data_IF_169763593532
#
_entry.id   IF_169763593532
#
_cell.length_a   1.000
_cell.length_b   1.000
_cell.length_c   1.000
_cell.angle_alpha   90.00
_cell.angle_beta   90.00
_cell.angle_gamma   90.00
#
_symmetry.space_group_name_H-M   'P 1'
#
loop_
_entity.id
_entity.type
_entity.pdbx_description
1 polymer ?
#
# COMPACT_ATOMS: atom_id res chain seq x y z
N UNK A 1 31.77 0.99 -14.73
CA UNK A 1 31.01 1.50 -13.62
C UNK A 1 30.07 0.99 -13.64
N UNK A 2 29.61 -0.17 -12.99
CA UNK A 2 27.89 -0.19 -13.05
C UNK A 2 27.19 1.24 -12.37
N UNK A 3 26.11 1.73 -12.61
CA UNK A 3 25.59 2.76 -12.07
C UNK A 3 25.16 2.12 -10.67
N UNK A 4 25.07 2.75 -9.64
CA UNK A 4 24.52 2.90 -8.41
C UNK A 4 23.33 3.20 -8.78
N UNK A 5 21.80 2.59 -9.04
CA UNK A 5 21.15 3.06 -9.23
C UNK A 5 20.30 3.26 -7.83
N UNK A 6 20.45 4.50 -7.17
CA UNK A 6 20.37 5.32 -5.79
C UNK A 6 18.48 5.48 -5.84
N UNK A 7 18.09 5.12 -4.94
CA UNK A 7 16.46 5.57 -4.54
C UNK A 7 16.50 6.89 -3.93
N UNK A 8 15.65 7.69 -5.08
CA UNK A 8 15.29 9.15 -4.28
C UNK A 8 14.18 8.73 -2.83
N UNK A 9 14.57 8.19 -1.75
CA UNK A 9 13.57 8.08 -0.87
C UNK A 9 12.85 9.25 -0.58
N UNK A 10 13.72 10.16 -0.63
CA UNK A 10 12.72 11.58 -0.03
C UNK A 10 11.69 12.28 -1.38
N UNK A 11 11.75 11.55 -2.35
CA UNK A 11 10.80 11.74 -3.24
C UNK A 11 9.38 11.95 -2.79
N UNK A 12 9.05 13.23 -3.20
CA UNK A 12 7.24 13.11 -2.54
C UNK A 12 6.94 12.89 -3.82
N UNK A 13 5.65 11.88 -3.29
CA UNK A 13 4.75 11.05 -4.05
C UNK A 13 3.05 11.60 -3.54
N UNK A 14 3.11 12.44 -2.65
CA UNK A 14 1.54 13.55 -2.54
C UNK A 14 2.63 14.42 -1.10
N UNK A 15 1.67 15.57 -0.55
CA UNK A 15 2.26 16.50 0.61
C UNK A 15 2.56 15.44 1.47
N UNK A 16 2.23 14.98 1.98
CA UNK A 16 2.38 13.78 3.31
C UNK A 16 2.92 12.74 3.26
N UNK A 17 2.97 11.90 1.91
CA UNK A 17 3.87 10.74 1.76
C UNK A 17 5.24 10.51 0.44
N UNK A 18 5.96 10.43 1.04
CA UNK A 18 7.39 9.65 0.08
C UNK A 18 7.74 8.19 -0.30
N UNK A 19 8.47 8.47 -1.34
CA UNK A 19 8.93 7.20 -1.79
C UNK A 19 9.70 6.18 -0.77
N UNK A 20 9.79 6.07 -0.20
CA UNK A 20 10.76 5.70 0.88
C UNK A 20 10.28 5.07 2.27
N UNK A 21 8.87 5.67 2.32
CA UNK A 21 7.91 4.69 3.33
C UNK A 21 7.46 3.26 2.35
N UNK A 22 7.16 3.58 1.24
CA UNK A 22 6.54 2.87 0.12
C UNK A 22 7.26 1.44 -0.12
N UNK A 23 8.58 1.80 -0.20
CA UNK A 23 9.94 0.73 -0.86
C UNK A 23 10.49 0.15 0.53
N UNK A 24 10.27 0.37 1.66
CA UNK A 24 11.00 0.32 2.86
C UNK A 24 10.86 -1.21 2.95
N UNK A 25 11.99 -1.91 3.39
CA UNK A 25 12.74 -3.29 3.59
C UNK A 25 13.17 -3.98 4.53
N UNK A 26 12.82 -5.02 5.42
CA UNK A 26 13.38 -5.41 6.30
C UNK A 26 14.48 -6.29 6.31
N UNK A 27 15.00 -6.44 4.43
CA UNK A 27 15.78 -7.15 4.18
C UNK A 27 16.84 -6.12 3.19
N UNK A 28 17.48 -5.96 4.31
CA UNK A 28 18.33 -4.66 3.58
C UNK A 28 19.41 -4.91 2.27
N UNK A 29 19.50 -6.47 2.11
CA UNK A 29 20.29 -7.36 1.08
C UNK A 29 19.15 -7.44 0.09
N UNK A 30 18.04 -6.91 0.08
CA UNK A 30 17.03 -6.71 -1.43
C UNK A 30 16.48 -6.26 -1.59
N UNK A 31 16.94 -4.93 -3.02
CA UNK A 31 16.92 -4.22 -3.72
C UNK A 31 15.62 -3.95 -3.59
N UNK A 32 14.79 -3.44 -3.37
CA UNK A 32 13.61 -3.02 -4.04
C UNK A 32 12.98 -1.65 -4.00
N UNK A 33 13.75 -1.65 -5.53
CA UNK A 33 13.52 -0.31 -6.38
C UNK A 33 12.35 -0.77 -7.00
N UNK A 34 11.40 0.43 -7.62
CA UNK A 34 9.91 0.43 -8.11
C UNK A 34 10.46 1.06 -9.80
N UNK A 35 9.73 0.78 -10.56
CA UNK A 35 9.77 1.44 -12.30
C UNK A 35 8.85 2.50 -11.83
N UNK A 36 9.56 3.28 -13.10
CA UNK A 36 8.60 4.48 -13.30
C UNK A 36 7.25 4.10 -13.28
N UNK A 37 6.54 2.95 -13.27
CA UNK A 37 4.80 2.92 -13.79
C UNK A 37 4.46 2.37 -12.37
N UNK A 38 5.52 1.68 -11.43
CA UNK A 38 5.09 1.25 -10.20
C UNK A 38 5.23 2.77 -8.84
N UNK A 39 6.13 3.81 -9.88
CA UNK A 39 6.22 5.27 -8.59
C UNK A 39 4.43 5.91 -9.15
N UNK A 40 4.31 5.71 -10.35
CA UNK A 40 2.99 6.71 -10.82
C UNK A 40 1.57 5.91 -10.13
N UNK A 41 1.88 4.71 -10.18
CA UNK A 41 0.31 3.83 -9.23
C UNK A 41 0.38 3.83 -8.46
N UNK A 42 1.79 4.09 -7.07
CA UNK A 42 1.89 4.57 -6.10
C UNK A 42 1.50 5.93 -5.97
N UNK A 43 2.04 6.89 -7.35
CA UNK A 43 1.49 7.97 -6.48
C UNK A 43 -0.28 8.43 -6.28
N UNK A 44 -0.69 7.28 -7.34
CA UNK A 44 -2.30 7.59 -7.47
C UNK A 44 -2.33 6.93 -6.19
N UNK A 45 -2.24 6.06 -5.42
CA UNK A 45 -2.68 5.35 -4.29
C UNK A 45 -2.48 6.38 -3.07
N UNK A 46 -1.45 7.47 -3.42
CA UNK A 46 -1.22 8.22 -2.20
C UNK A 46 -2.52 9.21 -2.24
N UNK A 47 -2.94 9.69 -3.06
CA UNK A 47 -4.80 10.19 -3.28
C UNK A 47 -5.62 9.87 -2.33
N UNK A 48 -5.90 8.04 -2.67
CA UNK A 48 -6.27 7.51 -1.87
C UNK A 48 -6.31 8.06 0.26
N UNK A 49 -4.94 7.59 0.18
CA UNK A 49 -4.03 7.57 1.33
C UNK A 49 -4.21 9.67 1.94
N UNK A 50 -4.07 10.05 1.59
CA UNK A 50 -4.49 11.88 2.01
C UNK A 50 -6.09 11.56 2.06
N UNK A 51 -6.78 11.59 1.64
CA UNK A 51 -8.30 11.31 2.01
C UNK A 51 -8.58 10.88 3.33
N UNK A 52 -8.04 9.49 3.48
CA UNK A 52 -7.58 8.62 4.83
C UNK A 52 -7.35 9.74 5.82
N UNK A 53 -6.23 10.20 5.63
CA UNK A 53 -5.28 10.61 6.67
C UNK A 53 -6.37 12.24 6.91
N UNK A 54 -6.97 12.77 5.88
CA UNK A 54 -7.47 13.86 6.03
C UNK A 54 -8.86 13.86 7.43
N UNK A 55 -9.71 12.29 6.73
CA UNK A 55 -10.87 11.93 7.33
C UNK A 55 -10.81 11.22 8.70
N UNK A 56 -9.47 10.62 8.55
CA UNK A 56 -9.09 9.64 9.73
C UNK A 56 -8.35 10.83 11.22
N UNK A 57 -7.91 11.51 11.12
CA UNK A 57 -7.52 13.47 11.23
C UNK A 57 -6.30 12.74 12.15
N UNK A 58 -5.51 12.00 11.61
CA UNK A 58 -4.24 10.85 12.51
C UNK A 58 -3.50 10.91 11.27
N UNK A 59 -1.55 10.82 11.27
CA UNK A 59 -1.42 10.25 10.96
C UNK A 59 -1.25 8.52 9.93
N UNK A 60 -1.22 8.74 8.68
CA UNK A 60 -1.51 7.12 8.29
C UNK A 60 -0.01 6.43 7.98
N UNK A 61 0.21 5.17 8.47
CA UNK A 61 1.31 4.75 9.22
C UNK A 61 1.50 3.50 7.76
N UNK A 62 2.75 3.45 7.03
CA UNK A 62 3.16 2.87 5.93
C UNK A 62 3.73 1.70 6.66
N UNK A 63 3.18 0.28 6.48
CA UNK A 63 3.53 -0.90 6.98
C UNK A 63 4.95 -1.27 5.49
N UNK A 64 4.11 -1.27 4.35
CA UNK A 64 4.79 -1.72 2.65
C UNK A 64 3.88 -1.68 1.75
N UNK A 65 4.60 -1.14 0.79
CA UNK A 65 4.05 -0.60 -0.44
C UNK A 65 4.61 -1.11 -1.47
N UNK A 66 5.23 -1.02 -2.37
CA UNK A 66 6.05 -1.60 -3.81
C UNK A 66 7.06 -2.55 -3.54
N UNK A 67 6.91 -3.76 -3.76
CA UNK A 67 7.76 -4.54 -3.40
C UNK A 67 8.46 -5.57 -4.92
N UNK A 68 9.75 -5.47 -4.91
CA UNK A 68 10.01 -6.09 -6.06
C UNK A 68 10.10 -7.74 -6.00
N UNK A 69 10.32 -8.63 -7.06
CA UNK A 69 9.96 -10.14 -7.49
C UNK A 69 10.70 -10.83 -6.47
N UNK A 70 11.85 -10.49 -6.17
CA UNK A 70 12.98 -10.73 -4.65
C UNK A 70 12.61 -10.55 -3.82
N UNK A 71 11.82 -9.74 -3.52
CA UNK A 71 11.47 -9.50 -2.10
C UNK A 71 10.12 -9.61 -1.47
N UNK A 72 9.05 -9.80 -2.82
CA UNK A 72 7.95 -10.61 -2.94
C UNK A 72 7.64 -11.99 -2.39
N UNK A 73 8.84 -12.68 -3.43
CA UNK A 73 9.06 -13.94 -2.93
C UNK A 73 9.56 -14.15 -1.31
N UNK A 74 10.46 -13.51 -1.16
CA UNK A 74 11.50 -13.61 0.50
C UNK A 74 10.40 -13.39 1.08
N UNK A 75 9.11 -12.23 1.54
CA UNK A 75 7.94 -12.50 2.26
C UNK A 75 7.01 -13.27 1.77
N UNK A 76 6.91 -14.43 1.35
CA UNK A 76 6.23 -15.27 0.99
C UNK A 76 4.53 -14.78 0.27
N UNK A 77 4.77 -13.61 -0.17
CA UNK A 77 3.63 -13.11 -0.89
C UNK A 77 3.32 -13.57 -2.38
N UNK A 78 1.88 -13.59 -2.81
CA UNK A 78 1.25 -13.92 -3.95
C UNK A 78 2.34 -13.88 -5.54
N UNK A 79 2.23 -14.07 -6.40
CA UNK A 79 2.79 -14.31 -7.35
C UNK A 79 2.34 -13.45 -8.24
N UNK A 80 0.82 -12.91 -7.61
CA UNK A 80 -0.21 -12.27 -8.58
C UNK A 80 -0.19 -11.17 -7.82
N UNK A 81 0.87 -10.33 -6.82
CA UNK A 81 0.30 -9.50 -6.08
C UNK A 81 0.40 -8.45 -6.14
N UNK A 82 -0.58 -7.47 -6.20
CA UNK A 82 -0.59 -5.87 -6.23
C UNK A 82 0.43 -5.25 -5.64
N UNK A 83 1.11 -5.42 -4.80
CA UNK A 83 2.31 -5.02 -4.38
C UNK A 83 3.49 -4.84 -5.94
N UNK A 84 3.98 -6.22 -6.29
CA UNK A 84 4.52 -5.95 -7.71
C UNK A 84 4.51 -4.68 -8.68
N UNK A 85 3.46 -3.92 -8.79
CA UNK A 85 3.27 -2.86 -9.39
C UNK A 85 3.15 -1.75 -9.06
N UNK A 86 3.26 -1.67 -7.40
CA UNK A 86 3.21 -0.70 -7.19
C UNK A 86 1.65 0.07 -6.66
N UNK A 87 0.70 -0.86 -6.98
CA UNK A 87 -0.73 -0.79 -6.90
C UNK A 87 -1.59 -0.96 -5.40
N UNK A 88 -0.76 -1.73 -4.82
CA UNK A 88 -0.94 -1.85 -3.29
C UNK A 88 -0.29 -1.37 -1.75
N UNK A 89 -0.81 -1.07 -1.17
CA UNK A 89 -0.74 -0.18 -0.02
C UNK A 89 -1.07 -1.44 1.64
N UNK A 90 -0.19 -1.80 2.46
CA UNK A 90 -0.42 -2.39 3.66
C UNK A 90 -0.07 -1.24 4.46
N UNK A 91 -1.43 -1.19 5.09
CA UNK A 91 -1.64 0.40 6.37
C UNK A 91 -1.70 -0.15 7.29
N UNK A 92 -0.42 0.13 8.60
CA UNK A 92 -0.46 0.16 9.69
C UNK A 92 -1.88 0.60 10.96
N UNK A 93 -2.57 -0.57 11.45
CA UNK A 93 -3.41 -0.21 12.36
C UNK A 93 -3.13 -0.67 13.89
N UNK A 94 -3.80 -0.12 15.01
CA UNK A 94 -3.55 -0.83 16.28
C UNK A 94 -4.78 -1.53 16.75
N UNK A 95 -5.47 -2.20 15.54
CA UNK A 95 -6.17 -3.47 15.85
C UNK A 95 -7.25 -3.22 15.08
N UNK A 96 -8.46 -4.29 14.78
CA UNK A 96 -9.64 -4.27 13.97
C UNK A 96 -10.69 -3.27 14.07
N UNK A 97 -10.77 -2.16 15.37
CA UNK A 97 -11.64 -0.88 15.33
C UNK A 97 -10.98 0.07 14.32
N UNK A 98 -9.70 0.17 14.40
CA UNK A 98 -9.17 1.27 13.31
C UNK A 98 -8.80 0.83 12.11
N UNK A 99 -8.85 -0.44 11.91
CA UNK A 99 -8.63 -1.18 10.49
C UNK A 99 -10.31 -1.12 9.80
N UNK A 100 -11.02 -1.84 10.74
CA UNK A 100 -12.61 -1.49 9.87
C UNK A 100 -12.97 0.05 9.94
N UNK A 101 -12.76 0.85 10.88
CA UNK A 101 -12.58 2.60 10.70
C UNK A 101 -12.55 3.28 9.37
N UNK A 102 -10.86 2.64 9.06
CA UNK A 102 -10.21 3.09 7.60
C UNK A 102 -10.82 2.84 6.55
N UNK A 103 -11.09 1.26 6.56
CA UNK A 103 -12.12 0.50 5.52
C UNK A 103 -13.33 1.48 5.19
N UNK A 104 -14.24 1.41 5.70
CA UNK A 104 -15.42 2.48 5.90
C UNK A 104 -14.97 3.87 5.27
N UNK A 105 -14.21 4.63 5.93
CA UNK A 105 -13.52 5.93 5.22
C UNK A 105 -13.20 5.77 3.28
N UNK A 106 -12.55 4.60 3.56
CA UNK A 106 -12.09 4.29 2.04
C UNK A 106 -13.45 3.51 1.26
N UNK A 107 -14.13 2.88 1.64
CA UNK A 107 -15.25 2.47 0.79
C UNK A 107 -16.05 3.93 0.67
N UNK A 108 -16.14 5.15 1.47
CA UNK A 108 -17.27 6.27 1.38
C UNK A 108 -16.48 7.06 -0.09
N UNK A 109 -14.82 7.03 0.04
CA UNK A 109 -14.21 7.75 -0.69
C UNK A 109 -14.55 7.39 -1.77
N UNK A 110 -14.56 5.82 -2.40
CA UNK A 110 -14.78 5.10 -3.23
C UNK A 110 -16.22 5.34 -3.99
N UNK A 111 -17.15 5.20 -3.27
CA UNK A 111 -18.87 5.62 -3.33
C UNK A 111 -19.22 6.82 -4.29
N UNK A 112 -18.35 8.08 -3.12
CA UNK A 112 -19.05 9.63 -3.11
C UNK A 112 -18.20 10.34 -4.57
N UNK A 113 -17.10 9.67 -4.92
CA UNK A 113 -16.33 10.10 -5.68
C UNK A 113 -16.24 9.55 -6.99
N UNK A 114 -16.78 8.11 -7.50
CA UNK A 114 -16.89 7.55 -8.42
C UNK A 114 -15.81 6.81 -8.29
N UNK A 115 -14.58 6.74 -7.60
CA UNK A 115 -13.57 5.82 -8.12
C UNK A 115 -13.46 4.21 -7.41
N UNK A 116 -12.93 3.60 -7.90
CA UNK A 116 -12.47 1.99 -8.13
C UNK A 116 -10.94 1.95 -7.71
N UNK A 117 -11.40 0.70 -6.84
CA UNK A 117 -10.58 -0.21 -5.97
C UNK A 117 -10.78 -1.72 -6.12
N UNK A 118 -9.01 -2.40 -6.35
CA UNK A 118 -9.56 -3.74 -6.43
C UNK A 118 -9.28 -4.68 -5.19
N UNK A 119 -9.05 -4.75 -4.26
CA UNK A 119 -9.20 -5.20 -2.75
C UNK A 119 -8.69 -4.12 -1.81
N UNK A 120 -9.98 -4.51 -0.88
CA UNK A 120 -9.50 -3.61 0.31
C UNK A 120 -9.90 -4.91 1.74
N UNK A 121 -8.87 -5.18 1.93
CA UNK A 121 -9.01 -6.77 3.31
C UNK A 121 -7.63 -5.75 4.70
N UNK A 122 -9.02 -6.47 5.46
CA UNK A 122 -8.38 -6.48 6.85
C UNK A 122 -7.76 -7.73 7.41
N UNK A 123 -6.22 -7.65 7.27
CA UNK A 123 -5.33 -8.97 7.28
C UNK A 123 -5.00 -8.62 8.66
N UNK A 124 -4.35 -9.75 8.88
CA UNK A 124 -2.86 -9.79 10.44
C UNK A 124 -2.29 -11.30 10.23
N UNK A 125 -0.74 -11.06 11.24
CA UNK A 125 -0.14 -12.02 11.42
C UNK A 125 -0.26 -12.56 12.41
N UNK A 126 -0.29 -14.02 12.99
CA UNK A 126 0.08 -15.05 13.90
C UNK A 126 0.37 -14.30 15.26
N UNK A 127 0.67 -13.35 15.15
CA UNK A 127 0.97 -12.11 16.51
C UNK A 127 0.43 -11.54 16.71
N UNK A 128 -0.85 -11.65 15.74
CA UNK A 128 -1.97 -10.43 16.15
C UNK A 128 -2.00 -9.25 15.46
N UNK A 129 -0.87 -8.50 15.50
CA UNK A 129 -0.55 -7.42 14.45
C UNK A 129 -1.71 -6.83 13.23
N UNK A 130 -2.15 -6.36 13.02
CA UNK A 130 -3.51 -6.15 12.24
C UNK A 130 -2.72 -4.96 11.15
N UNK A 131 -3.52 -5.15 10.01
CA UNK A 131 -3.00 -3.79 8.80
C UNK A 131 -4.58 -4.35 7.99
N UNK A 132 -4.50 -3.15 7.53
CA UNK A 132 -5.61 -2.89 6.41
C UNK A 132 -4.70 -2.37 4.62
N UNK A 133 -4.97 -3.78 4.18
CA UNK A 133 -4.50 -3.78 2.57
C UNK A 133 -5.50 -2.88 2.06
N UNK A 134 -5.01 -2.21 1.11
CA UNK A 134 -6.08 -1.41 -0.22
C UNK A 134 -4.86 -1.15 -1.55
N UNK A 135 -5.96 -2.21 -2.16
CA UNK A 135 -5.12 -2.03 -3.64
C UNK A 135 -6.09 -1.19 -4.83
N UNK A 136 -5.54 -0.28 -5.66
CA UNK A 136 -6.29 0.25 -6.61
C UNK A 136 -5.09 0.05 -8.20
N UNK A 137 -5.63 -0.95 -8.60
CA UNK A 137 -5.28 -1.12 -9.93
C UNK A 137 -5.61 0.57 -11.71
N UNK A 138 -5.27 0.27 -12.39
CA UNK A 138 -5.15 1.66 -13.54
C UNK A 138 -6.62 0.54 -13.79
N UNK A 139 -6.96 -0.44 -14.08
CA UNK A 139 -8.00 -0.84 -14.69
C UNK A 139 -8.28 -2.48 -13.97
N UNK A 140 -9.73 -3.02 -14.41
CA UNK A 140 -9.94 -4.09 -13.85
C UNK A 140 -9.83 -4.42 -12.77
N UNK A 141 -10.95 -3.17 -12.30
CA UNK A 141 -10.78 -3.36 -10.19
C UNK A 141 -11.73 -4.08 -10.15
N UNK A 142 -12.03 -5.20 -9.35
CA UNK A 142 -12.39 -6.02 -8.55
C UNK A 142 -14.06 -5.82 -7.36
N UNK A 143 -13.70 -4.95 -6.60
CA UNK A 143 -14.10 -4.19 -5.74
C UNK A 143 -14.01 -5.48 -4.37
N UNK A 144 -12.88 -6.13 -4.25
CA UNK A 144 -13.01 -7.10 -3.70
C UNK A 144 -13.23 -6.68 -2.13
N UNK A 145 -14.10 -6.57 -1.11
CA UNK A 145 -13.58 -6.25 0.23
C UNK A 145 -13.46 -8.08 1.00
N UNK A 146 -12.98 -7.89 1.99
CA UNK A 146 -12.49 -9.50 2.88
C UNK A 146 -12.18 -8.96 3.94
N UNK A 147 -13.17 -9.22 5.35
CA UNK A 147 -12.43 -8.80 6.57
C UNK A 147 -12.00 -10.04 7.53
N UNK A 148 -11.20 -9.96 8.12
CA UNK A 148 -10.31 -11.56 9.04
C UNK A 148 -10.12 -12.19 8.01
N UNK A 149 -8.93 -12.30 7.00
CA UNK A 149 -8.14 -12.85 6.41
C UNK A 149 -6.72 -13.08 7.11
N UNK A 150 -6.17 -14.00 7.39
CA UNK A 150 -4.99 -15.32 8.39
C UNK A 150 -4.12 -15.06 7.38
#
# INVERSE_FOLDING_TARGET
MESIVQLNSKAKLSEHFVLGEFTRSKYPEVYNIPSHEAIANLTKLCQWLEFLRERALRPIIINSGYRSPQLNRKVGGAANSNHLTGCAVDIRTSGYEQAIQYAAILIDYANKNNQQFDELLIERNRYGAVWLHLAVRPKDNRRKVLFMIT
#
